data_IF_811565413174
#
_entry.id   IF_811565413174
#
_cell.length_a   1.000
_cell.length_b   1.000
_cell.length_c   1.000
_cell.angle_alpha   90.00
_cell.angle_beta   90.00
_cell.angle_gamma   90.00
#
_symmetry.space_group_name_H-M   'P 1'
#
loop_
_entity.id
_entity.type
_entity.pdbx_description
1 polymer ?
#
# COMPACT_ATOMS: atom_id res chain seq x y z
N UNK A 1 3.71 7.15 6.67
CA UNK A 1 2.03 7.91 6.23
C UNK A 1 1.29 8.26 7.89
N UNK A 2 2.17 8.79 8.47
CA UNK A 2 1.57 8.88 10.04
C UNK A 2 1.71 10.64 10.38
N UNK A 3 2.98 10.92 9.74
CA UNK A 3 3.55 12.35 10.26
C UNK A 3 2.90 13.64 9.69
N UNK A 4 2.14 13.44 8.01
CA UNK A 4 1.58 14.40 7.42
C UNK A 4 0.34 14.29 7.34
N UNK A 5 -0.21 13.05 7.85
CA UNK A 5 -2.06 12.92 8.04
C UNK A 5 -2.31 13.91 9.63
N UNK A 6 -1.18 13.55 10.67
CA UNK A 6 -1.93 14.01 12.06
C UNK A 6 -1.65 15.79 11.83
N UNK A 7 -0.80 16.24 11.29
CA UNK A 7 -0.03 17.66 10.94
C UNK A 7 -1.57 18.28 10.17
N UNK A 8 -2.10 17.39 9.32
CA UNK A 8 -3.28 18.41 8.58
C UNK A 8 -5.02 17.26 9.83
N UNK A 9 -4.88 17.76 10.51
CA UNK A 9 -5.74 16.88 11.58
C UNK A 9 -6.54 15.66 11.72
N UNK A 10 -6.29 14.67 10.44
CA UNK A 10 -6.82 13.59 10.73
C UNK A 10 -6.64 12.37 11.61
N UNK A 11 -7.96 11.77 11.72
CA UNK A 11 -7.76 10.65 12.70
C UNK A 11 -6.93 9.42 12.47
N UNK A 12 -5.51 8.72 12.78
CA UNK A 12 -4.96 7.56 12.06
C UNK A 12 -5.18 6.45 12.82
N UNK A 13 -5.36 5.22 12.55
CA UNK A 13 -5.73 4.24 12.85
C UNK A 13 -4.50 3.20 12.12
N UNK A 14 -3.60 3.33 13.28
CA UNK A 14 -2.52 1.80 12.82
C UNK A 14 -2.74 0.66 12.68
N UNK A 15 -2.61 -0.30 11.77
CA UNK A 15 -2.06 -1.71 12.36
C UNK A 15 -0.97 -2.32 12.28
N UNK A 16 -0.59 -2.98 13.48
CA UNK A 16 0.50 -3.58 14.36
C UNK A 16 0.66 -4.64 12.99
N UNK A 17 1.92 -5.11 13.16
CA UNK A 17 2.69 -5.83 12.29
C UNK A 17 2.36 -7.37 12.98
N UNK A 18 2.57 -8.51 12.61
CA UNK A 18 2.54 -9.81 13.26
C UNK A 18 3.84 -9.88 13.73
N UNK A 19 3.89 -10.73 14.82
CA UNK A 19 5.16 -11.44 15.49
C UNK A 19 6.21 -11.53 14.51
N UNK A 20 6.07 -12.05 13.75
CA UNK A 20 7.03 -12.22 12.14
C UNK A 20 7.14 -11.42 11.38
N UNK A 21 7.03 -10.32 11.47
CA UNK A 21 6.94 -9.41 11.08
C UNK A 21 6.25 -8.62 9.51
N UNK A 22 5.21 -9.54 9.58
CA UNK A 22 4.42 -9.55 8.31
C UNK A 22 2.79 -8.81 8.73
N UNK A 23 2.49 -8.92 7.12
CA UNK A 23 1.13 -8.13 7.79
C UNK A 23 -0.19 -8.92 8.67
N UNK A 24 -0.82 -8.21 9.53
CA UNK A 24 -1.86 -8.55 9.83
C UNK A 24 -2.94 -8.19 8.90
N UNK A 25 -3.00 -9.05 7.87
CA UNK A 25 -4.01 -9.52 6.71
C UNK A 25 -5.73 -9.21 7.91
N UNK A 26 -5.97 -9.65 8.84
CA UNK A 26 -7.70 -10.22 9.78
C UNK A 26 -7.70 -8.61 10.02
N UNK A 27 -6.54 -7.78 10.59
CA UNK A 27 -6.83 -6.62 11.13
C UNK A 27 -6.77 -5.30 10.08
N UNK A 28 -6.10 -5.63 9.01
CA UNK A 28 -6.34 -4.62 7.90
C UNK A 28 -7.59 -5.30 7.26
N UNK A 29 -8.13 -6.05 7.25
CA UNK A 29 -9.10 -6.21 6.32
C UNK A 29 -10.51 -5.58 7.25
N UNK A 30 -10.25 -5.51 8.23
CA UNK A 30 -11.30 -5.38 9.80
C UNK A 30 -11.27 -3.66 9.70
N UNK A 31 -10.07 -3.03 9.36
CA UNK A 31 -9.68 -1.61 9.27
C UNK A 31 -10.45 -0.87 7.79
N UNK A 32 -9.93 -1.51 7.31
CA UNK A 32 -9.88 -1.30 5.63
C UNK A 32 -12.00 -1.25 5.82
N UNK A 33 -12.83 -2.60 6.21
CA UNK A 33 -13.77 -2.55 6.11
C UNK A 33 -14.83 -1.71 7.31
N UNK A 34 -13.99 -0.73 7.90
CA UNK A 34 -14.83 0.11 8.92
C UNK A 34 -14.92 1.18 8.05
N UNK A 35 -14.63 1.34 6.97
CA UNK A 35 -14.85 2.33 5.59
C UNK A 35 -13.78 3.45 5.78
N UNK A 36 -12.63 4.04 6.19
CA UNK A 36 -11.88 4.96 6.20
C UNK A 36 -11.85 5.76 4.64
N UNK A 37 -11.41 7.10 4.97
CA UNK A 37 -11.37 7.42 3.87
C UNK A 37 -10.38 7.33 2.43
N UNK A 38 -9.45 6.81 3.46
CA UNK A 38 -7.80 6.80 2.43
C UNK A 38 -7.66 5.77 2.75
N UNK A 39 -6.78 4.18 2.61
CA UNK A 39 -6.07 3.22 3.10
C UNK A 39 -4.65 3.58 2.30
N UNK A 40 -3.74 3.04 3.52
CA UNK A 40 -2.16 3.69 3.13
C UNK A 40 -1.76 1.78 2.69
N UNK A 41 -0.98 1.68 2.06
CA UNK A 41 -0.65 0.05 1.90
C UNK A 41 0.80 0.15 1.61
N UNK A 42 1.84 0.01 1.89
CA UNK A 42 3.37 0.10 1.21
C UNK A 42 3.75 -1.29 1.16
N UNK A 43 4.13 -1.86 -0.37
CA UNK A 43 4.28 -3.12 -0.23
C UNK A 43 5.34 -3.15 -1.48
N UNK A 44 6.40 -3.61 -1.42
CA UNK A 44 7.32 -3.83 -0.56
C UNK A 44 7.68 -2.87 1.15
N UNK A 45 7.41 -3.18 2.03
CA UNK A 45 7.83 -2.64 3.17
C UNK A 45 9.29 -1.98 3.57
N UNK A 46 9.82 -0.54 3.60
CA UNK A 46 11.12 -0.22 3.60
C UNK A 46 11.33 -0.49 5.37
N UNK A 47 12.53 -0.64 5.53
CA UNK A 47 14.28 -1.11 4.70
C UNK A 47 13.93 -2.22 4.18
N UNK A 48 13.16 -3.33 4.13
CA UNK A 48 13.39 -4.47 3.06
C UNK A 48 12.19 -5.45 3.47
N UNK A 49 11.27 -5.06 4.40
CA UNK A 49 10.42 -6.34 4.81
C UNK A 49 9.70 -6.74 3.52
N UNK A 50 8.78 -7.98 3.91
CA UNK A 50 8.26 -8.95 3.29
C UNK A 50 6.68 -8.33 2.72
N UNK A 51 6.91 -8.01 1.25
CA UNK A 51 5.59 -7.47 -0.02
C UNK A 51 4.09 -8.38 1.01
N UNK A 52 3.48 -7.66 0.52
CA UNK A 52 2.00 -8.70 0.21
C UNK A 52 2.17 -9.92 -0.90
N UNK A 53 1.42 -10.95 -0.94
CA UNK A 53 1.68 -11.92 -1.75
C UNK A 53 0.12 -11.87 -2.68
N UNK A 54 0.32 -12.20 -3.72
CA UNK A 54 -1.45 -12.30 -4.58
C UNK A 54 -2.62 -12.43 -4.06
N UNK A 55 -2.98 -13.19 -2.83
CA UNK A 55 -3.55 -13.34 -1.68
C UNK A 55 -4.36 -12.69 -0.99
N UNK A 56 -3.09 -11.67 -0.41
CA UNK A 56 -3.29 -10.86 0.51
C UNK A 56 -3.62 -9.58 -0.34
N UNK A 57 -3.12 -9.27 -1.02
CA UNK A 57 -3.47 -8.23 -2.12
C UNK A 57 -5.03 -8.13 -2.13
N UNK A 58 -5.48 -9.07 -2.88
CA UNK A 58 -6.78 -9.34 -3.34
C UNK A 58 -7.54 -9.37 -2.11
N UNK A 59 -7.56 -9.93 -0.91
CA UNK A 59 -8.24 -9.93 0.06
C UNK A 59 -8.15 -8.29 0.72
N UNK A 60 -7.17 -7.03 0.80
CA UNK A 60 -7.45 -6.50 1.04
C UNK A 60 -8.44 -5.83 0.27
N UNK A 61 -8.15 -5.58 -1.30
CA UNK A 61 -8.76 -5.13 -2.30
C UNK A 61 -10.72 -5.88 -2.17
N UNK A 62 -10.68 -6.72 -1.37
CA UNK A 62 -12.15 -6.66 -1.53
C UNK A 62 -12.75 -6.14 -0.62
N UNK A 63 -11.77 -5.66 0.86
CA UNK A 63 -12.50 -5.07 2.31
C UNK A 63 -12.74 -3.62 1.67
N UNK A 64 -12.17 -3.43 0.30
CA UNK A 64 -12.20 -1.63 0.25
C UNK A 64 -13.68 -0.76 -0.01
N UNK A 65 -13.95 -0.32 0.56
CA UNK A 65 -15.64 0.64 0.26
C UNK A 65 -15.91 1.35 -0.90
N UNK A 66 -16.26 1.67 -1.50
CA UNK A 66 -16.51 2.16 -2.60
C UNK A 66 -16.01 4.17 -2.34
N UNK A 67 -16.15 4.58 -1.24
CA UNK A 67 -15.53 5.98 -0.98
C UNK A 67 -14.67 6.07 -0.21
N UNK A 68 -13.52 4.46 -0.65
CA UNK A 68 -12.17 4.47 -0.01
C UNK A 68 -11.30 4.61 -1.00
N UNK A 69 -10.28 5.33 -0.78
CA UNK A 69 -9.18 5.43 -1.78
C UNK A 69 -8.11 4.56 -0.97
N UNK A 70 -7.69 3.55 -2.00
CA UNK A 70 -6.50 2.72 -1.97
C UNK A 70 -5.50 3.08 -2.62
N UNK A 71 -4.29 3.54 -1.37
CA UNK A 71 -2.78 3.88 -2.17
C UNK A 71 -2.12 2.57 -1.80
N UNK A 72 -1.78 2.09 -2.73
CA UNK A 72 -0.68 1.61 -2.90
C UNK A 72 0.70 1.82 -2.83
N UNK A 73 1.50 2.09 -2.50
CA UNK A 73 3.16 2.64 -2.13
C UNK A 73 4.10 1.39 -2.81
N UNK A 74 3.88 1.13 -3.93
CA UNK A 74 5.28 -0.13 -4.65
C UNK A 74 6.59 0.72 -4.75
N UNK A 75 6.92 1.85 -4.24
CA UNK A 75 8.40 2.61 -3.93
C UNK A 75 9.86 1.50 -3.90
N UNK A 76 9.50 0.15 -3.63
CA UNK A 76 10.31 -0.84 -3.55
C UNK A 76 9.94 -1.95 -4.42
N UNK A 77 9.30 -1.72 -5.77
CA UNK A 77 8.41 -3.13 -6.12
C UNK A 77 9.49 -3.25 -6.98
N UNK A 78 10.79 -2.59 -7.79
CA UNK A 78 11.83 -2.83 -8.49
C UNK A 78 12.64 -3.82 -8.00
N UNK A 79 12.36 -3.86 -6.13
CA UNK A 79 13.36 -5.16 -5.51
C UNK A 79 12.34 -6.22 -4.97
N UNK A 80 11.40 -6.27 -5.38
CA UNK A 80 10.67 -7.59 -4.82
C UNK A 80 10.80 -8.95 -5.79
N UNK A 81 9.98 -9.90 -5.10
CA UNK A 81 10.87 -11.08 -5.58
C UNK A 81 9.94 -11.45 -6.47
N UNK A 82 10.27 -12.22 -7.80
CA UNK A 82 9.66 -12.49 -9.66
C UNK A 82 8.08 -12.71 -8.94
N UNK A 83 7.27 -13.35 -7.95
CA UNK A 83 6.12 -13.48 -7.47
C UNK A 83 5.60 -12.79 -7.26
N UNK A 84 5.93 -11.46 -6.70
CA UNK A 84 5.25 -10.32 -5.78
C UNK A 84 4.18 -9.61 -7.08
N UNK A 85 3.25 -9.49 -6.44
CA UNK A 85 1.81 -8.90 -7.68
C UNK A 85 2.50 -8.07 -7.65
N UNK A 86 2.14 -7.82 -9.29
CA UNK A 86 1.54 -6.10 -9.82
C UNK A 86 0.52 -5.50 -9.17
N UNK A 87 0.82 -4.34 -8.51
CA UNK A 87 -0.39 -3.84 -7.74
C UNK A 87 -1.34 -3.11 -9.04
N UNK A 88 -0.76 -2.72 -10.23
CA UNK A 88 -1.34 -1.93 -11.63
C UNK A 88 -2.48 -2.60 -12.12
N UNK A 89 -2.42 -4.29 -11.98
CA UNK A 89 -2.38 -5.39 -12.89
C UNK A 89 -3.64 -6.25 -12.23
N UNK A 90 -3.15 -5.98 -10.87
CA UNK A 90 -4.57 -6.45 -9.93
C UNK A 90 -4.95 -5.37 -9.79
N UNK A 91 -5.36 -3.73 -9.90
CA UNK A 91 -5.82 -3.33 -9.64
C UNK A 91 -6.93 -2.86 -10.82
N UNK A 92 -6.10 -3.03 -11.98
CA UNK A 92 -7.22 -2.65 -13.08
C UNK A 92 -7.94 -3.58 -13.30
N UNK A 93 -9.41 -2.49 -13.51
CA UNK A 93 -10.78 -3.04 -14.09
C UNK A 93 -11.54 -3.60 -12.24
N UNK A 94 -11.13 -3.32 -11.46
CA UNK A 94 -11.19 -3.60 -9.92
C UNK A 94 -12.64 -2.39 -9.65
N UNK A 95 -12.88 -1.12 -10.23
CA UNK A 95 -13.82 -0.46 -9.73
C UNK A 95 -13.70 0.39 -8.20
N UNK A 96 -12.72 0.51 -8.10
CA UNK A 96 -12.37 0.84 -7.03
C UNK A 96 -11.43 2.43 -7.10
N UNK A 97 -11.73 3.03 -6.40
CA UNK A 97 -10.72 4.43 -6.02
C UNK A 97 -9.84 4.26 -5.70
N UNK A 98 -8.18 4.24 -6.49
CA UNK A 98 -7.10 3.41 -6.27
C UNK A 98 -6.04 4.28 -6.73
N UNK A 99 -4.71 4.00 -6.43
CA UNK A 99 -3.60 4.75 -6.85
C UNK A 99 -2.93 4.53 -6.34
N UNK A 100 -1.47 3.71 -7.35
CA UNK A 100 -0.34 2.58 -7.10
C UNK A 100 0.96 4.22 -7.18
N UNK A 101 1.57 4.50 -6.09
CA UNK A 101 2.46 5.00 -6.23
C UNK A 101 4.27 4.00 -6.48
N UNK A 102 4.63 3.90 -7.51
CA UNK A 102 6.23 4.25 -8.29
C UNK A 102 6.99 5.20 -7.95
N UNK A 103 8.38 4.99 -7.85
CA UNK A 103 9.47 6.27 -7.37
C UNK A 103 10.75 5.05 -8.18
N UNK A 104 11.20 5.97 -8.81
CA UNK A 104 12.35 6.26 -9.94
C UNK A 104 13.73 6.30 -9.27
N UNK A 105 13.36 7.08 -7.56
CA UNK A 105 14.15 7.46 -6.98
C UNK A 105 15.10 6.68 -5.68
N UNK A 106 14.43 5.18 -6.23
CA UNK A 106 15.34 3.50 -5.38
C UNK A 106 15.96 3.14 -6.59
N UNK A 107 15.20 2.49 -7.24
CA UNK A 107 15.98 1.31 -8.34
C UNK A 107 16.72 2.38 -9.40
N UNK A 108 16.64 2.87 -9.44
CA UNK A 108 17.26 4.12 -10.43
C UNK A 108 17.99 5.43 -10.59
N UNK A 109 18.81 5.76 -9.23
CA UNK A 109 19.44 6.34 -8.58
C UNK A 109 19.39 7.92 -8.80
N UNK A 110 17.80 8.39 -9.04
CA UNK A 110 17.90 9.54 -9.58
C UNK A 110 17.15 10.24 -8.61
N UNK A 111 17.67 10.33 -7.13
CA UNK A 111 16.95 11.18 -5.71
C UNK A 111 16.58 12.37 -6.08
N UNK A 112 17.63 13.11 -7.00
CA UNK A 112 17.36 14.63 -7.07
C UNK A 112 16.07 15.17 -7.89
N UNK A 113 15.50 14.40 -8.73
CA UNK A 113 14.86 14.85 -9.92
C UNK A 113 12.93 14.96 -9.52
N UNK A 114 12.93 14.17 -8.57
CA UNK A 114 11.39 14.14 -7.77
C UNK A 114 10.24 13.92 -8.36
N UNK A 115 10.37 12.82 -9.33
CA UNK A 115 9.53 12.36 -9.92
C UNK A 115 8.88 11.30 -9.52
N UNK A 116 7.88 11.32 -9.63
CA UNK A 116 6.83 9.95 -9.00
C UNK A 116 5.76 10.13 -10.25
N UNK A 117 5.30 8.73 -10.52
CA UNK A 117 3.91 9.02 -11.48
C UNK A 117 2.85 8.56 -10.32
N UNK A 118 2.06 8.61 -10.84
CA UNK A 118 0.37 7.89 -9.93
C UNK A 118 -0.65 7.44 -11.55
#
# INVERSE_FOLDING_TARGET
>A
HEIEPLAVGADVVKVAMTPDMGFDLAALETAIAAGPRIVFISSPWNPVGPGLDHSGLQRLIGAVRPSTLLVLDEAYFEFADPGAPDGIEVLRGRGIDHVVLRTFSKAYGLAGLRVGYA
#
